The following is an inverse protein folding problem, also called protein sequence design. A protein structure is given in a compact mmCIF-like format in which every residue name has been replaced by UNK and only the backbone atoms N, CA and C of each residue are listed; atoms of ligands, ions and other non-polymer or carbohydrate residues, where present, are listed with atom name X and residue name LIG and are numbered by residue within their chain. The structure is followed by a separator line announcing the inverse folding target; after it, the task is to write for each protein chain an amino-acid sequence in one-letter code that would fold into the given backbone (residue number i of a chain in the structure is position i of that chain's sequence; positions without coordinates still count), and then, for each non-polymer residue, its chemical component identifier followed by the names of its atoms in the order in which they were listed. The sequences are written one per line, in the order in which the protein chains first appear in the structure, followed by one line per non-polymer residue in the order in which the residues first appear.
data_IF_260185109256
#
_entry.id   IF_260185109256
#
_cell.length_a   1.000
_cell.length_b   1.000
_cell.length_c   1.000
_cell.angle_alpha   90.00
_cell.angle_beta   90.00
_cell.angle_gamma   90.00
#
_symmetry.space_group_name_H-M   'P 1'
#
loop_
_entity.id
_entity.type
_entity.pdbx_description
1 polymer ?
#
# COMPACT_ATOMS: atom_id res chain seq x y z
N UNK A 1 -7.42 9.05 -9.20
CA UNK A 1 -6.07 8.09 -8.92
C UNK A 1 -4.86 9.15 -8.16
N UNK A 2 -4.61 10.36 -8.70
CA UNK A 2 -3.49 11.24 -7.72
C UNK A 2 -4.89 12.16 -6.63
N UNK A 3 -5.94 12.02 -7.18
CA UNK A 3 -6.42 12.94 -5.63
C UNK A 3 -6.71 11.78 -4.50
N UNK A 4 -6.90 10.27 -4.99
CA UNK A 4 -6.78 9.12 -4.10
C UNK A 4 -6.16 9.49 -2.90
N UNK A 5 -4.55 9.13 -3.69
CA UNK A 5 -3.48 8.81 -3.35
C UNK A 5 -2.63 10.40 -2.47
N UNK A 6 -3.27 11.52 -2.71
CA UNK A 6 -3.23 12.92 -1.77
C UNK A 6 -3.54 13.24 -0.96
N UNK A 7 -5.08 11.99 -0.19
CA UNK A 7 -5.56 12.00 0.96
C UNK A 7 -4.51 10.71 1.88
N UNK A 8 -3.89 9.62 1.32
CA UNK A 8 -3.09 9.15 1.55
C UNK A 8 -1.91 9.02 2.24
N UNK A 9 -1.95 10.42 3.03
CA UNK A 9 -0.72 11.21 2.96
C UNK A 9 -0.40 11.81 4.75
N UNK A 10 0.60 11.76 5.20
CA UNK A 10 0.79 12.02 6.48
C UNK A 10 1.69 13.53 6.47
N UNK A 11 2.15 14.36 7.55
CA UNK A 11 2.84 15.37 8.04
C UNK A 11 4.16 15.45 7.46
N UNK A 12 4.52 13.86 7.81
CA UNK A 12 6.22 13.56 7.73
C UNK A 12 6.29 13.03 6.46
N UNK A 13 5.52 12.87 4.96
CA UNK A 13 5.56 12.70 3.96
C UNK A 13 6.14 13.78 3.18
N UNK A 14 7.49 13.59 2.53
CA UNK A 14 8.13 14.48 2.42
C UNK A 14 8.43 14.79 0.27
N UNK A 15 7.67 15.65 -0.34
CA UNK A 15 7.71 15.81 -1.38
C UNK A 15 6.04 15.67 -2.19
N UNK A 16 5.85 14.70 -3.07
CA UNK A 16 4.94 14.10 -3.96
C UNK A 16 5.05 13.20 -4.68
N UNK A 17 3.67 12.70 -5.59
CA UNK A 17 3.71 11.45 -6.53
C UNK A 17 4.44 11.92 -7.44
N UNK A 18 5.59 10.67 -7.80
CA UNK A 18 6.23 10.39 -8.62
C UNK A 18 7.74 10.80 -9.35
N UNK A 19 8.42 11.30 -7.40
CA UNK A 19 9.82 10.63 -7.40
C UNK A 19 9.77 9.57 -7.43
N UNK A 20 11.02 8.78 -7.67
CA UNK A 20 11.85 7.74 -8.08
C UNK A 20 11.54 6.47 -6.58
N UNK A 21 11.46 7.59 -5.43
CA UNK A 21 11.15 7.03 -3.97
C UNK A 21 10.11 8.01 -3.50
N UNK A 22 9.50 7.64 -2.18
CA UNK A 22 8.59 8.34 -1.47
C UNK A 22 10.01 8.69 -0.18
N UNK A 23 9.85 9.67 0.32
CA UNK A 23 9.97 9.89 1.47
C UNK A 23 9.00 10.10 2.60
N UNK A 24 10.11 9.71 3.76
CA UNK A 24 9.01 10.47 4.99
C UNK A 24 10.62 10.68 5.91
N UNK A 25 9.96 11.66 7.02
CA UNK A 25 10.81 12.18 7.70
C UNK A 25 10.93 11.51 9.04
N UNK A 26 12.16 11.02 9.01
CA UNK A 26 12.57 10.21 10.51
C UNK A 26 13.28 10.86 11.39
N UNK A 27 13.01 12.64 11.17
CA UNK A 27 12.76 13.51 12.50
C UNK A 27 11.79 13.50 13.55
N UNK A 28 10.40 13.02 13.11
CA UNK A 28 9.98 12.23 13.56
C UNK A 28 9.18 11.48 14.58
N UNK A 29 10.49 10.82 14.51
CA UNK A 29 11.00 9.88 15.71
C UNK A 29 11.88 10.23 17.07
N UNK A 30 12.28 11.08 16.89
CA UNK A 30 13.28 11.85 17.94
C UNK A 30 12.95 11.82 19.40
N UNK A 31 11.53 11.61 19.20
CA UNK A 31 10.77 11.34 20.48
C UNK A 31 10.92 9.82 21.46
N UNK A 32 11.19 9.23 20.60
CA UNK A 32 11.69 7.66 20.56
C UNK A 32 13.03 7.80 21.20
N UNK A 33 12.95 6.45 22.40
CA UNK A 33 14.15 6.10 22.78
C UNK A 33 15.12 5.50 22.18
N UNK A 34 14.54 4.56 21.89
CA UNK A 34 14.91 3.52 20.80
C UNK A 34 14.07 2.72 19.93
N UNK A 35 13.68 3.65 18.85
CA UNK A 35 13.13 3.14 17.75
C UNK A 35 13.23 1.82 16.83
N UNK A 36 12.31 1.25 16.86
CA UNK A 36 12.81 -0.28 15.74
C UNK A 36 11.83 -0.12 14.21
N UNK A 37 11.96 0.04 13.63
CA UNK A 37 11.71 -0.43 12.38
C UNK A 37 11.28 -1.93 11.79
N UNK A 38 9.59 -2.23 12.44
CA UNK A 38 8.80 -3.13 11.56
C UNK A 38 8.34 -3.04 10.18
N UNK A 39 8.82 -3.99 9.53
CA UNK A 39 8.42 -4.41 7.96
C UNK A 39 7.55 -5.42 7.60
N UNK A 40 6.99 -5.34 6.98
CA UNK A 40 5.95 -6.31 6.02
C UNK A 40 5.58 -6.16 4.84
N UNK A 41 5.17 -7.20 4.43
CA UNK A 41 4.86 -7.47 2.74
C UNK A 41 3.98 -8.80 2.40
N UNK A 42 3.05 -7.87 1.76
CA UNK A 42 2.07 -9.53 1.64
C UNK A 42 1.14 -8.90 -0.09
N UNK A 43 0.51 -10.46 -0.46
CA UNK A 43 -0.15 -9.88 -1.09
C UNK A 43 -1.56 -10.45 -0.94
N UNK A 44 -2.19 -9.95 -1.34
CA UNK A 44 -4.25 -10.37 -1.66
C UNK A 44 -4.69 -11.57 -1.67
N UNK A 45 -3.27 -12.60 -2.15
CA UNK A 45 -4.09 -13.85 -2.76
C UNK A 45 -4.96 -14.17 -3.52
N UNK A 46 -5.36 -15.22 -3.55
CA UNK A 46 -6.70 -15.86 -4.53
C UNK A 46 -7.91 -14.91 -4.46
N UNK A 47 -7.95 -14.73 -3.26
CA UNK A 47 -9.09 -13.28 -3.31
C UNK A 47 -9.13 -12.54 -4.67
N UNK A 48 -8.08 -12.07 -5.09
CA UNK A 48 -8.05 -11.28 -6.14
C UNK A 48 -9.31 -11.94 -7.57
N UNK A 49 -8.89 -12.69 -7.34
CA UNK A 49 -9.51 -13.98 -8.51
C UNK A 49 -11.14 -13.22 -8.53
N UNK A 50 -11.75 -13.31 -7.17
CA UNK A 50 -13.30 -13.18 -7.14
C UNK A 50 -13.03 -11.70 -7.11
N UNK A 51 -12.45 -10.72 -7.12
CA UNK A 51 -12.62 -9.32 -7.67
C UNK A 51 -12.75 -9.02 -8.72
N UNK A 52 -11.82 -9.98 -9.67
CA UNK A 52 -12.03 -9.62 -11.10
C UNK A 52 -13.08 -10.61 -11.54
N UNK A 53 -13.81 -11.90 -11.03
CA UNK A 53 -15.02 -11.92 -11.42
C UNK A 53 -16.41 -11.64 -10.94
N UNK A 54 -16.02 -10.67 -10.30
CA UNK A 54 -17.19 -10.08 -9.63
C UNK A 54 -17.10 -8.18 -10.73
N UNK A 55 -15.91 -8.10 -11.44
CA UNK A 55 -15.84 -6.68 -11.53
C UNK A 55 -15.82 -5.46 -11.06
N UNK A 56 -15.56 -5.97 -9.36
CA UNK A 56 -15.94 -5.24 -8.68
C UNK A 56 -14.13 -4.67 -7.74
N UNK A 57 -13.31 -4.04 -8.21
CA UNK A 57 -11.65 -3.35 -7.67
C UNK A 57 -11.67 -2.52 -6.87
N UNK A 58 -12.70 -1.58 -6.24
CA UNK A 58 -12.17 -0.44 -5.30
C UNK A 58 -12.38 -1.04 -3.87
N UNK A 59 -12.95 -2.40 -3.01
CA UNK A 59 -12.66 -2.52 -1.96
C UNK A 59 -11.38 -3.78 -1.96
N UNK A 60 -11.01 -4.20 -3.15
CA UNK A 60 -9.46 -5.27 -2.55
C UNK A 60 -8.30 -4.43 -2.09
N UNK A 61 -8.02 -3.36 -2.39
CA UNK A 61 -7.15 -2.62 -1.59
C UNK A 61 -7.17 -2.62 0.13
N UNK A 62 -8.31 -2.95 0.41
CA UNK A 62 -8.74 -2.88 1.34
C UNK A 62 -8.31 -4.26 2.27
N UNK A 63 -8.40 -4.82 1.42
CA UNK A 63 -8.03 -6.40 1.71
C UNK A 63 -6.32 -6.46 2.47
N UNK A 64 -5.26 -5.96 0.90
CA UNK A 64 -3.93 -5.44 0.76
C UNK A 64 -3.79 -5.18 1.96
N UNK A 65 -4.28 -4.22 1.90
CA UNK A 65 -3.63 -3.08 3.17
C UNK A 65 -4.09 -3.31 4.66
N UNK A 66 -4.91 -4.29 4.61
CA UNK A 66 -5.21 -4.78 6.54
C UNK A 66 -4.42 -5.87 6.34
N UNK A 67 -3.98 -7.06 4.91
CA UNK A 67 -3.48 -7.83 5.57
C UNK A 67 -1.39 -7.43 6.19
N UNK A 68 -1.04 -6.49 5.35
CA UNK A 68 0.11 -6.32 5.63
C UNK A 68 0.75 -5.30 7.09
N UNK A 69 -0.96 -4.27 6.92
CA UNK A 69 -0.62 -3.35 8.34
C UNK A 69 -1.33 -4.21 9.47
N UNK A 70 -1.70 -5.33 9.56
CA UNK A 70 -2.24 -5.96 10.73
C UNK A 70 -0.92 -6.69 11.48
N UNK A 71 0.07 -7.09 10.54
CA UNK A 71 1.26 -7.69 10.92
C UNK A 71 2.20 -6.82 11.26
N UNK A 72 2.49 -5.45 11.03
CA UNK A 72 2.78 -4.42 12.46
C UNK A 72 2.27 -4.63 13.59
N UNK A 73 0.95 -4.29 13.45
CA UNK A 73 -0.04 -4.05 14.85
C UNK A 73 0.14 -5.24 15.60
N UNK A 74 0.39 -6.36 15.40
CA UNK A 74 0.74 -7.45 16.06
C UNK A 74 2.29 -7.42 16.75
N UNK A 75 3.10 -6.81 16.53
CA UNK A 75 3.90 -6.27 16.73
C UNK A 75 4.13 -5.36 18.07
N UNK A 76 2.54 -4.72 17.82
CA UNK A 76 3.23 -3.09 18.39
C UNK A 76 3.43 -2.15 17.88
N UNK A 77 3.61 -2.32 16.36
CA UNK A 77 4.14 -0.88 15.53
C UNK A 77 3.10 0.00 15.37
N UNK A 78 3.04 0.83 15.15
CA UNK A 78 2.02 2.00 14.56
C UNK A 78 3.17 1.96 12.75
N UNK A 79 1.75 1.84 12.28
CA UNK A 79 1.75 1.96 10.30
C UNK A 79 2.46 3.25 9.93
N UNK A 80 3.58 3.61 9.85
CA UNK A 80 4.10 5.17 8.95
C UNK A 80 3.61 5.15 7.66
N UNK A 81 4.05 4.23 6.84
CA UNK A 81 3.88 4.35 5.49
C UNK A 81 4.03 2.81 4.50
N UNK A 82 3.34 3.09 3.38
CA UNK A 82 3.25 2.04 2.50
C UNK A 82 3.72 1.82 0.93
N UNK A 83 4.18 1.09 0.23
CA UNK A 83 3.91 1.20 -1.17
C UNK A 83 3.43 -0.30 -1.55
N UNK A 84 2.58 0.05 -2.70
CA UNK A 84 2.13 -0.92 -3.95
C UNK A 84 2.38 -1.36 -5.13
N UNK A 85 2.21 -2.61 -5.27
CA UNK A 85 3.26 -3.12 -6.67
C UNK A 85 1.74 -4.08 -7.18
N UNK A 86 1.44 -3.05 -8.31
CA UNK A 86 0.98 -4.01 -9.23
C UNK A 86 1.27 -4.47 -10.42
N UNK A 87 0.63 -5.57 -10.70
CA UNK A 87 1.33 -6.55 -11.74
C UNK A 87 -0.27 -6.83 -12.41
N UNK A 88 0.02 -6.81 -13.80
CA UNK A 88 -1.45 -6.72 -14.81
C UNK A 88 -0.81 -7.22 -16.20
N UNK A 89 -1.68 -8.54 -16.95
CA UNK A 89 -1.69 -8.95 -18.16
C UNK A 89 -1.41 -7.24 -19.50
N UNK A 90 -2.38 -6.78 -18.96
CA UNK A 90 -2.97 -5.21 -19.51
C UNK A 90 -2.97 -4.41 -18.78
N UNK A 91 -3.00 -3.01 -18.94
CA UNK A 91 -3.22 -1.76 -18.61
C UNK A 91 -4.55 -1.56 -18.79
N UNK A 92 -5.78 -1.18 -17.76
CA UNK A 92 -6.82 -0.99 -17.74
C UNK A 92 -6.91 0.16 -16.84
N UNK A 93 -6.91 1.15 -17.28
CA UNK A 93 -6.61 2.23 -16.61
C UNK A 93 -7.96 2.80 -15.64
N UNK A 94 -9.03 2.01 -15.63
CA UNK A 94 -10.65 2.79 -14.87
C UNK A 94 -10.46 1.34 -13.87
N UNK A 95 -9.79 0.39 -13.97
CA UNK A 95 -9.70 -0.97 -13.04
C UNK A 95 -8.40 -0.35 -12.20
N UNK A 96 -7.56 -0.13 -12.89
CA UNK A 96 -6.35 0.26 -11.82
C UNK A 96 -6.46 1.52 -11.09
N UNK A 97 -7.32 2.44 -11.44
CA UNK A 97 -7.62 3.46 -10.69
C UNK A 97 -8.46 3.40 -9.46
N UNK A 98 -9.43 1.87 -9.59
CA UNK A 98 -10.52 1.45 -8.74
C UNK A 98 -9.62 0.71 -7.49
N UNK A 99 -8.60 0.40 -7.78
CA UNK A 99 -7.60 -0.77 -7.13
C UNK A 99 -7.15 0.45 -6.07
N UNK A 100 -6.38 1.55 -6.73
CA UNK A 100 -5.66 2.20 -5.95
C UNK A 100 -6.47 3.22 -5.12
N UNK A 101 -7.40 3.20 -5.38
CA UNK A 101 -8.81 3.90 -4.88
C UNK A 101 -8.74 3.28 -3.47
N UNK A 102 -9.17 1.99 -3.84
CA UNK A 102 -9.33 1.26 -2.36
C UNK A 102 -8.07 1.35 -1.58
N UNK A 103 -6.77 0.99 -2.07
CA UNK A 103 -5.80 0.94 -1.58
C UNK A 103 -5.45 2.21 -0.54
N UNK A 104 -5.83 3.43 -1.21
CA UNK A 104 -5.74 4.96 -0.80
C UNK A 104 -6.72 5.39 0.63
N UNK A 105 -7.66 4.62 0.25
CA UNK A 105 -8.83 4.60 1.17
C UNK A 105 -8.20 3.87 2.46
N UNK A 106 -7.74 2.52 2.08
CA UNK A 106 -7.29 1.64 3.22
C UNK A 106 -6.30 2.45 4.08
N UNK A 107 -5.03 3.17 3.34
CA UNK A 107 -3.97 3.24 3.72
C UNK A 107 -4.74 4.62 5.00
N UNK A 108 -5.80 5.17 4.63
CA UNK A 108 -6.60 6.91 5.48
C UNK A 108 -7.12 5.82 7.00
N UNK A 109 -7.25 4.83 6.47
CA UNK A 109 -8.10 4.08 7.84
C UNK A 109 -7.16 3.24 8.59
N UNK A 110 -6.01 2.97 8.07
CA UNK A 110 -5.09 2.38 8.97
C UNK A 110 -3.87 3.26 9.38
N UNK A 111 -4.49 4.89 9.32
CA UNK A 111 -3.39 5.66 9.75
C UNK A 111 -2.09 5.75 8.67
N UNK A 112 -1.74 5.10 7.88
CA UNK A 112 -0.10 5.34 7.26
C UNK A 112 -0.75 6.19 5.66
N UNK A 113 0.83 6.59 5.67
CA UNK A 113 0.72 7.07 4.34
C UNK A 113 1.46 6.02 2.98
N UNK A 114 0.54 6.27 1.77
CA UNK A 114 0.82 5.72 0.68
C UNK A 114 1.69 6.11 -0.03
N UNK A 115 2.90 6.23 0.20
CA UNK A 115 4.26 7.14 -0.56
C UNK A 115 4.51 6.93 -1.80
N UNK A 116 4.44 5.37 -2.07
CA UNK A 116 4.86 5.20 -3.77
C UNK A 116 4.21 3.82 -3.80
N UNK A 117 4.34 3.48 -5.66
CA UNK A 117 3.98 2.39 -5.66
C UNK A 117 4.43 1.99 -7.35
N UNK A 118 4.02 0.86 -8.20
CA UNK A 118 4.51 0.71 -9.41
C UNK A 118 3.25 -0.03 -9.79
N UNK A 119 2.97 -0.16 -11.27
CA UNK A 119 2.13 -0.60 -12.17
C UNK A 119 3.29 -1.17 -13.45
N UNK A 120 3.11 -2.74 -12.93
CA UNK A 120 4.00 -3.17 -14.43
C UNK A 120 2.93 -3.92 -15.24
N UNK A 121 2.99 -4.25 -16.65
CA UNK A 121 2.16 -5.27 -17.60
C UNK A 121 3.00 -6.07 -18.23
N UNK A 122 2.94 -7.37 -18.03
CA UNK A 122 3.44 -8.59 -17.84
C UNK A 122 2.61 -9.60 -19.09
N UNK A 123 2.46 -9.25 -20.61
CA UNK A 123 1.91 -9.27 -21.46
C UNK A 123 2.74 -10.75 -21.82
N UNK A 124 1.64 -12.16 -21.81
CA UNK A 124 2.13 -13.41 -21.42
C UNK A 124 2.21 -14.15 -20.41
N UNK A 125 2.45 -13.70 -19.62
CA UNK A 125 2.65 -14.05 -17.98
C UNK A 125 1.32 -14.00 -17.40
N UNK A 126 0.64 -12.89 -17.35
CA UNK A 126 -0.63 -13.01 -16.95
C UNK A 126 -1.77 -12.65 -18.06
N UNK A 127 -3.23 -13.04 -17.40
CA UNK A 127 -4.18 -13.19 -18.80
C UNK A 127 -4.51 -11.33 -18.62
N UNK A 128 -4.94 -10.92 -20.19
CA UNK A 128 -5.09 -9.50 -20.44
C UNK A 128 -5.98 -8.77 -19.53
N UNK A 129 -7.03 -9.18 -19.09
CA UNK A 129 -7.43 -9.01 -17.83
C UNK A 129 -7.61 -9.46 -16.31
N UNK A 130 -6.55 -10.34 -16.21
CA UNK A 130 -5.52 -10.98 -15.20
C UNK A 130 -5.04 -9.48 -14.14
N UNK A 131 -4.57 -9.45 -12.98
CA UNK A 131 -3.94 -8.62 -11.99
C UNK A 131 -4.01 -9.42 -10.57
N UNK A 132 -2.19 -8.68 -10.43
CA UNK A 132 -2.48 -8.90 -9.08
C UNK A 132 -1.87 -8.39 -8.02
N UNK A 133 -1.47 -8.23 -7.03
CA UNK A 133 -1.76 -6.71 -6.08
C UNK A 133 -0.32 -7.63 -4.94
N UNK A 134 0.62 -6.83 -4.54
CA UNK A 134 1.26 -6.67 -3.40
C UNK A 134 1.48 -5.31 -3.27
N UNK A 135 2.03 -5.82 -1.31
CA UNK A 135 2.08 -4.17 -0.70
C UNK A 135 2.86 -4.72 0.23
N UNK A 136 4.22 -3.15 0.56
CA UNK A 136 4.98 -3.63 1.39
C UNK A 136 4.75 -2.05 2.79
N UNK A 137 4.56 -2.37 4.49
CA UNK A 137 4.49 -1.09 4.61
C UNK A 137 5.79 -1.46 6.02
N UNK A 138 6.04 -0.20 5.92
CA UNK A 138 6.87 0.36 7.55
C UNK A 138 6.14 0.79 8.42
N UNK A 139 6.58 0.17 9.69
CA UNK A 139 5.67 0.61 10.89
C UNK A 139 7.24 1.18 11.81
N UNK A 140 6.80 1.60 13.03
CA UNK A 140 7.71 1.62 14.07
C UNK A 140 7.04 1.49 15.40
N UNK A 141 8.53 1.25 16.46
CA UNK A 141 7.56 -0.25 17.46
C UNK A 141 9.16 0.59 18.44
N UNK A 142 8.75 1.31 19.92
CA UNK A 142 9.70 1.78 20.82
C UNK A 142 10.15 -0.08 20.94
N UNK A 143 11.76 -0.39 21.60
CA UNK A 143 12.06 -1.55 21.81
C UNK A 143 11.85 -2.32 23.12
N UNK A 144 11.45 -1.61 23.93
CA UNK A 144 10.92 -2.11 25.09
C UNK A 144 9.36 -2.00 25.31
N UNK A 145 8.42 -1.97 23.81
CA UNK A 145 7.20 -2.23 23.95
C UNK A 145 6.94 -3.55 24.29
#
# INVERSE_FOLDING_TARGET
MRDWVAKATRPEVVGGLGGFAGLFDASALRGMRRPLLATSTDGVGTKVVIAQRMDVHDTIGFDLVGMVVDDLVVCGAEPLFMTDYIACGRVHPERIAQVVKGIAEACVVAGCALVGGETAEHPGLLGPDEYDLAGAATGVVEADA
#
